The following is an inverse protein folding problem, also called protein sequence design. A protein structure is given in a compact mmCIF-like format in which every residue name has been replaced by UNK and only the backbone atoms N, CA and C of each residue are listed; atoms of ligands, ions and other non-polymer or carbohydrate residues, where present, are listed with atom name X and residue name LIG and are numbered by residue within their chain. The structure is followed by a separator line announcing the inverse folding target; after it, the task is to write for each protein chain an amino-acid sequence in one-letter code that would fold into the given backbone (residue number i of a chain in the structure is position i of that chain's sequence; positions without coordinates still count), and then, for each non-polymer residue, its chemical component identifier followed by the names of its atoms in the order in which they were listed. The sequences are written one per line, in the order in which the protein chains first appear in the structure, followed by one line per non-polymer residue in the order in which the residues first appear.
data_IF_573338559138
#
_entry.id   IF_573338559138
#
_cell.length_a   1.000
_cell.length_b   1.000
_cell.length_c   1.000
_cell.angle_alpha   90.00
_cell.angle_beta   90.00
_cell.angle_gamma   90.00
#
_symmetry.space_group_name_H-M   'P 1'
#
loop_
_entity.id
_entity.type
_entity.pdbx_description
1 polymer ?
#
# COMPACT_ATOMS: atom_id res chain seq x y z
N UNK A 1 -0.47 -12.59 26.28
CA UNK A 1 0.33 -11.58 27.21
C UNK A 1 1.78 -11.63 26.48
N UNK A 2 1.97 -10.63 25.78
CA UNK A 2 3.05 -10.05 25.12
C UNK A 2 4.33 -9.24 25.54
N UNK A 3 5.40 -9.24 25.73
CA UNK A 3 6.42 -8.26 25.99
C UNK A 3 5.86 -6.71 25.95
N UNK A 4 5.35 -5.96 26.82
CA UNK A 4 5.09 -4.94 26.62
C UNK A 4 5.78 -3.43 26.83
N UNK A 5 7.29 -3.74 27.32
CA UNK A 5 8.36 -2.80 26.92
C UNK A 5 9.44 -3.58 27.51
N UNK A 6 10.82 -3.29 26.54
CA UNK A 6 12.11 -3.34 26.97
C UNK A 6 12.68 -2.66 28.20
N UNK A 7 13.09 -3.17 29.46
CA UNK A 7 13.89 -2.33 30.20
C UNK A 7 14.86 -1.58 29.96
N UNK A 8 15.46 -0.46 30.10
CA UNK A 8 16.20 0.57 29.90
C UNK A 8 17.84 -0.27 29.45
N UNK A 9 18.07 -1.27 30.60
CA UNK A 9 19.10 -2.06 30.63
C UNK A 9 19.16 -2.70 29.35
N UNK A 10 17.73 -3.60 28.81
CA UNK A 10 18.08 -4.08 27.69
C UNK A 10 18.26 -3.40 26.65
N UNK A 11 17.67 -2.27 26.36
CA UNK A 11 17.56 -1.52 25.02
C UNK A 11 18.76 -1.17 24.96
N UNK A 12 20.14 -0.56 26.07
CA UNK A 12 21.45 -0.12 26.24
C UNK A 12 22.33 -1.32 25.45
N UNK A 13 21.55 -2.86 25.78
CA UNK A 13 22.20 -3.98 25.88
C UNK A 13 21.87 -4.27 24.38
N UNK A 14 20.88 -4.09 23.79
CA UNK A 14 21.00 -4.27 21.97
C UNK A 14 21.38 -3.35 21.28
N UNK A 15 21.45 -2.14 21.83
CA UNK A 15 22.27 -0.86 21.27
C UNK A 15 23.83 -1.04 20.94
N UNK A 16 23.89 -1.56 22.20
CA UNK A 16 25.59 -2.06 21.94
C UNK A 16 26.16 -3.44 21.12
N UNK A 17 24.99 -4.41 20.86
CA UNK A 17 25.07 -5.15 20.63
C UNK A 17 25.29 -4.99 19.01
N UNK A 18 24.80 -4.04 18.22
CA UNK A 18 24.05 -3.72 17.13
C UNK A 18 25.64 -4.04 16.01
N UNK A 19 27.19 -4.37 16.43
CA UNK A 19 28.11 -4.47 15.38
C UNK A 19 28.13 -6.01 15.41
N UNK A 20 27.45 -6.75 16.03
CA UNK A 20 27.23 -8.32 15.70
C UNK A 20 26.12 -8.71 14.94
N UNK A 21 25.64 -7.53 13.86
CA UNK A 21 24.94 -8.02 13.15
C UNK A 21 24.96 -7.10 12.08
N UNK A 22 26.50 -8.17 11.47
CA UNK A 22 27.17 -7.71 9.91
C UNK A 22 26.67 -8.86 8.60
N UNK A 23 27.18 -8.62 8.10
CA UNK A 23 26.83 -9.94 7.04
C UNK A 23 27.20 -11.03 7.52
N UNK A 24 27.85 -11.92 8.26
CA UNK A 24 27.32 -13.27 8.27
C UNK A 24 26.22 -13.30 9.22
N UNK A 25 25.66 -12.32 10.08
CA UNK A 25 24.27 -12.81 11.07
C UNK A 25 23.32 -12.26 9.97
N UNK A 26 23.05 -11.40 8.90
CA UNK A 26 22.43 -11.66 7.65
C UNK A 26 22.12 -12.70 7.19
N UNK A 27 23.71 -13.25 6.69
CA UNK A 27 23.36 -14.58 5.45
C UNK A 27 23.03 -15.53 6.56
N UNK A 28 23.09 -15.57 7.99
CA UNK A 28 22.71 -17.17 8.67
C UNK A 28 21.09 -17.29 8.54
N UNK A 29 20.59 -18.50 8.17
CA UNK A 29 19.47 -19.16 7.08
C UNK A 29 18.14 -18.49 9.16
N UNK A 30 18.60 -19.06 10.29
CA UNK A 30 18.01 -19.05 11.52
C UNK A 30 17.53 -17.33 11.59
N UNK A 31 18.57 -16.33 11.16
CA UNK A 31 18.41 -14.89 11.61
C UNK A 31 17.14 -14.89 10.39
N UNK A 32 17.18 -15.08 9.33
CA UNK A 32 16.13 -14.93 8.15
C UNK A 32 14.71 -15.75 8.78
N UNK A 33 14.94 -16.96 9.10
CA UNK A 33 13.52 -17.41 9.10
C UNK A 33 13.02 -16.65 10.39
N UNK A 34 13.69 -16.09 11.23
CA UNK A 34 13.49 -15.43 12.65
C UNK A 34 12.23 -14.12 12.15
N UNK A 35 13.32 -13.36 11.02
CA UNK A 35 12.53 -12.22 10.49
C UNK A 35 11.05 -12.43 10.04
N UNK A 36 11.28 -13.61 9.15
CA UNK A 36 9.98 -13.87 8.36
C UNK A 36 9.01 -14.42 9.76
N UNK A 37 9.40 -15.11 10.73
CA UNK A 37 8.30 -15.30 12.11
C UNK A 37 7.58 -13.73 12.54
N UNK A 38 8.85 -12.97 12.49
CA UNK A 38 7.69 -11.74 13.21
C UNK A 38 7.30 -11.21 12.01
N UNK A 39 7.79 -10.85 10.80
CA UNK A 39 6.70 -10.71 9.94
C UNK A 39 5.47 -11.39 9.51
N UNK A 40 4.97 -12.11 9.78
CA UNK A 40 3.88 -13.23 9.94
C UNK A 40 3.39 -13.54 11.11
N UNK A 41 3.66 -12.51 12.26
CA UNK A 41 2.67 -12.55 13.29
C UNK A 41 1.48 -12.33 13.17
N UNK A 42 0.48 -12.82 13.79
CA UNK A 42 -0.83 -12.74 13.63
C UNK A 42 -0.93 -10.87 14.56
N UNK A 43 -0.28 -10.97 15.25
CA UNK A 43 0.19 -9.57 15.86
C UNK A 43 1.48 -8.96 16.33
N UNK A 44 1.55 -7.79 16.81
CA UNK A 44 2.44 -6.97 17.27
C UNK A 44 3.28 -6.56 16.12
N UNK A 45 3.43 -7.02 15.14
CA UNK A 45 4.36 -6.80 14.44
C UNK A 45 4.83 -5.14 14.21
N UNK A 46 3.71 -4.30 14.17
CA UNK A 46 4.04 -2.74 14.05
C UNK A 46 4.94 -2.43 15.55
N UNK A 47 4.36 -2.69 16.64
CA UNK A 47 5.61 -2.71 17.84
C UNK A 47 6.86 -2.94 17.63
N UNK A 48 7.28 -4.33 16.76
CA UNK A 48 8.13 -4.82 16.78
C UNK A 48 9.09 -4.51 15.74
N UNK A 49 8.62 -3.97 14.44
CA UNK A 49 9.18 -2.76 13.83
C UNK A 49 9.85 -1.89 14.15
N UNK A 50 8.91 -0.90 14.62
CA UNK A 50 9.21 0.26 15.76
C UNK A 50 9.95 0.04 16.42
N UNK A 51 10.03 -1.11 16.97
CA UNK A 51 11.46 -1.39 18.07
C UNK A 51 12.42 -1.43 17.49
N UNK A 52 12.34 -2.46 16.42
CA UNK A 52 13.86 -2.90 15.46
C UNK A 52 14.12 -1.35 14.86
N UNK A 53 13.28 -0.78 14.54
CA UNK A 53 14.30 0.56 14.21
C UNK A 53 14.80 1.59 15.21
N UNK A 54 14.06 1.76 15.85
CA UNK A 54 14.64 2.48 17.31
C UNK A 54 15.70 2.06 18.08
N UNK A 55 16.15 0.94 17.89
CA UNK A 55 17.34 -0.23 18.41
C UNK A 55 18.13 -0.40 17.05
N UNK A 56 18.09 0.13 16.34
CA UNK A 56 19.06 0.20 14.92
C UNK A 56 18.91 -1.72 14.53
N UNK A 57 17.78 -2.13 14.88
CA UNK A 57 18.21 -4.02 14.68
C UNK A 57 17.54 -3.35 13.44
N UNK A 58 16.53 -2.93 12.72
CA UNK A 58 15.55 -3.60 11.78
C UNK A 58 17.02 -2.93 10.45
N UNK A 59 17.31 -1.80 10.32
CA UNK A 59 18.91 -1.25 9.49
C UNK A 59 19.82 -2.18 9.88
N UNK A 60 20.30 -2.97 10.84
CA UNK A 60 21.56 -3.63 10.89
C UNK A 60 21.20 -4.99 9.85
N UNK A 61 19.54 -5.48 10.21
CA UNK A 61 19.04 -6.71 9.33
C UNK A 61 19.07 -6.32 8.03
N UNK A 62 17.93 -5.42 7.53
CA UNK A 62 17.67 -5.09 6.14
C UNK A 62 18.68 -3.78 5.61
N UNK A 63 19.57 -4.10 5.31
CA UNK A 63 21.25 -2.99 4.87
C UNK A 63 20.59 -2.01 3.89
N UNK A 64 19.26 -2.12 3.17
CA UNK A 64 18.75 -1.28 2.44
C UNK A 64 18.17 -0.54 2.82
N UNK A 65 17.07 -0.76 4.45
CA UNK A 65 16.63 0.25 4.97
C UNK A 65 17.42 0.73 5.89
N UNK A 66 18.90 0.37 5.99
CA UNK A 66 19.46 1.15 6.74
C UNK A 66 20.06 2.44 6.18
N UNK A 67 20.21 2.61 4.47
CA UNK A 67 20.66 3.88 3.91
C UNK A 67 19.47 4.65 4.08
N UNK A 68 18.10 4.56 3.92
CA UNK A 68 16.95 5.24 3.91
C UNK A 68 16.69 6.20 5.72
N UNK A 69 17.54 5.37 7.07
CA UNK A 69 17.15 5.91 7.95
C UNK A 69 17.66 7.35 8.62
N UNK A 70 16.51 7.71 8.71
CA UNK A 70 16.77 9.53 9.40
C UNK A 70 16.41 10.40 8.40
N UNK A 71 16.34 9.98 6.55
CA UNK A 71 16.31 10.53 5.34
C UNK A 71 14.96 11.37 5.24
N UNK A 72 14.94 12.69 4.71
CA UNK A 72 14.08 13.36 4.69
C UNK A 72 13.48 13.75 3.27
N UNK A 73 12.16 13.22 3.10
CA UNK A 73 11.95 13.05 1.51
C UNK A 73 11.48 14.49 1.12
N UNK A 74 12.29 14.65 0.08
CA UNK A 74 12.23 16.23 -1.00
C UNK A 74 11.07 16.39 -1.35
N UNK A 75 9.98 16.75 -0.91
CA UNK A 75 8.73 16.80 -1.49
C UNK A 75 8.18 17.73 -0.31
N UNK A 76 7.08 18.83 -0.43
CA UNK A 76 6.23 19.29 0.21
C UNK A 76 4.86 18.50 1.16
N UNK A 77 4.98 17.18 1.07
CA UNK A 77 3.75 16.56 1.56
C UNK A 77 4.21 15.39 2.95
N UNK A 78 5.62 15.18 2.63
CA UNK A 78 5.87 14.38 3.61
C UNK A 78 6.27 15.08 5.01
N UNK A 79 6.39 14.39 5.73
CA UNK A 79 6.24 15.41 7.35
C UNK A 79 6.95 13.93 8.20
N UNK A 80 7.34 12.94 7.46
CA UNK A 80 8.46 12.03 7.88
C UNK A 80 9.01 11.26 7.38
N UNK A 81 10.70 11.14 8.01
CA UNK A 81 11.58 10.23 7.33
C UNK A 81 11.27 9.80 6.54
N UNK A 82 12.04 8.78 5.44
CA UNK A 82 11.64 7.54 4.62
C UNK A 82 11.27 6.58 5.42
N UNK A 83 12.14 6.39 6.58
CA UNK A 83 11.92 4.89 7.59
C UNK A 83 10.82 4.67 8.44
N UNK A 84 10.32 6.41 8.84
CA UNK A 84 9.42 6.54 9.46
C UNK A 84 7.78 6.26 8.81
N UNK A 85 7.99 6.96 7.58
CA UNK A 85 6.81 7.17 6.34
C UNK A 85 6.70 5.18 6.12
N UNK A 86 7.76 4.60 6.21
CA UNK A 86 7.76 2.86 5.64
C UNK A 86 6.52 2.25 6.43
N UNK A 87 7.31 2.65 7.94
CA UNK A 87 6.41 2.23 8.97
C UNK A 87 5.01 2.79 9.59
N UNK A 88 5.33 3.83 8.98
CA UNK A 88 3.20 4.46 9.08
C UNK A 88 2.52 3.61 8.11
N UNK A 89 3.02 3.59 7.01
CA UNK A 89 2.74 2.65 5.44
C UNK A 89 2.31 1.16 6.64
N UNK A 90 3.04 0.43 6.84
CA UNK A 90 3.02 -0.71 7.28
C UNK A 90 1.92 -1.16 8.51
N UNK A 91 1.68 0.06 9.11
CA UNK A 91 0.72 0.33 10.10
C UNK A 91 -0.57 0.49 9.10
N UNK A 92 -0.76 1.11 8.16
CA UNK A 92 -1.66 1.25 7.36
C UNK A 92 -2.26 -0.18 6.92
N UNK A 93 -1.61 -0.84 6.25
CA UNK A 93 -1.92 -1.77 5.85
C UNK A 93 -2.51 -2.95 6.46
N UNK A 94 -1.54 -3.11 7.81
CA UNK A 94 -2.54 -4.00 8.66
C UNK A 94 -3.47 -3.91 9.64
N UNK A 95 -4.16 -2.08 9.67
CA UNK A 95 -4.93 -2.02 9.73
C UNK A 95 -6.38 -2.69 8.73
N UNK A 96 -6.05 -2.90 7.84
CA UNK A 96 -7.26 -3.30 6.95
C UNK A 96 -7.21 -4.71 7.41
N UNK A 97 -6.50 -5.54 8.02
CA UNK A 97 -6.74 -7.01 8.55
C UNK A 97 -7.40 -7.14 9.41
N UNK A 98 -7.59 -6.28 10.40
CA UNK A 98 -8.03 -5.82 11.82
C UNK A 98 -9.24 -5.35 12.13
N UNK A 99 -10.61 -6.46 12.49
CA UNK A 99 -11.82 -5.79 12.12
C UNK A 99 -11.74 -4.18 13.60
N UNK A 100 -11.27 -4.62 14.28
CA UNK A 100 -11.30 -3.72 15.19
C UNK A 100 -11.12 -1.63 14.26
N UNK A 101 -10.61 -1.83 13.38
CA UNK A 101 -10.19 -0.68 12.23
C UNK A 101 -10.79 -0.50 11.01
N UNK A 102 -11.90 -1.59 10.77
CA UNK A 102 -12.68 -1.80 9.51
C UNK A 102 -13.10 -0.52 9.25
N UNK A 103 -13.50 0.41 10.34
CA UNK A 103 -14.56 1.83 9.81
C UNK A 103 -13.43 2.52 9.68
N UNK A 104 -12.13 2.63 9.43
CA UNK A 104 -11.46 3.37 9.02
C UNK A 104 -11.25 3.61 7.48
N UNK A 105 -11.50 2.70 7.07
CA UNK A 105 -11.56 2.40 5.62
C UNK A 105 -12.64 1.07 5.14
N UNK A 106 -13.63 0.90 4.86
CA UNK A 106 -14.55 0.05 4.95
C UNK A 106 -14.23 -1.03 3.40
N UNK A 107 -13.80 0.07 2.47
CA UNK A 107 -13.84 -0.62 1.38
C UNK A 107 -12.60 -1.24 1.32
N UNK A 108 -11.28 -0.88 2.02
CA UNK A 108 -9.96 -1.89 1.63
C UNK A 108 -10.00 -2.78 2.79
N UNK A 109 -10.74 -2.99 3.67
CA UNK A 109 -11.22 -4.01 4.97
C UNK A 109 -12.12 -5.08 4.11
N UNK A 110 -12.97 -4.31 3.19
CA UNK A 110 -13.98 -6.00 2.60
C UNK A 110 -12.36 -6.46 1.54
N UNK A 111 -12.09 -5.70 1.00
CA UNK A 111 -11.15 -6.44 0.16
C UNK A 111 -10.02 -6.90 0.67
N UNK A 112 -9.48 -6.75 1.76
CA UNK A 112 -8.44 -6.94 3.11
C UNK A 112 -9.12 -8.52 3.40
N UNK A 113 -9.90 -8.72 4.05
CA UNK A 113 -11.14 -9.94 4.14
C UNK A 113 -10.58 -10.93 3.38
N UNK A 114 -10.89 -10.73 2.32
CA UNK A 114 -10.75 -12.06 1.12
C UNK A 114 -9.15 -12.22 0.48
N UNK A 115 -7.99 -12.05 1.45
CA UNK A 115 -6.59 -12.01 1.42
C UNK A 115 -5.81 -13.09 2.34
N UNK A 116 -5.48 -14.10 1.68
CA UNK A 116 -4.71 -15.01 2.84
C UNK A 116 -3.71 -14.80 2.99
N UNK A 117 -2.99 -13.87 2.33
CA UNK A 117 -0.89 -13.86 3.09
C UNK A 117 -1.01 -12.15 3.17
N UNK A 118 -1.47 -11.48 4.27
CA UNK A 118 -1.21 -10.17 4.17
C UNK A 118 -0.12 -9.96 4.35
N UNK A 119 1.15 -10.73 4.40
CA UNK A 119 2.68 -10.61 4.97
C UNK A 119 3.31 -10.25 3.32
N UNK A 120 2.74 -10.22 2.02
CA UNK A 120 2.68 -9.96 1.21
C UNK A 120 2.40 -8.64 0.91
N UNK A 121 1.69 -7.99 1.36
CA UNK A 121 1.60 -6.83 1.13
C UNK A 121 2.12 -5.85 2.12
N UNK A 122 2.73 -6.53 3.52
CA UNK A 122 3.80 -6.12 4.35
C UNK A 122 5.47 -6.38 3.88
N UNK A 123 5.57 -7.29 3.18
CA UNK A 123 6.95 -6.84 2.61
C UNK A 123 6.83 -5.76 1.29
N UNK A 124 6.05 -5.68 0.60
CA UNK A 124 5.60 -4.64 -0.25
C UNK A 124 5.89 -3.19 0.36
N UNK A 125 4.93 -2.95 1.58
CA UNK A 125 5.15 -1.95 2.24
C UNK A 125 6.84 -1.46 2.42
N UNK A 126 7.31 -2.44 3.18
CA UNK A 126 9.02 -2.11 3.41
C UNK A 126 9.86 -1.69 2.55
N UNK A 127 9.38 -2.12 1.22
CA UNK A 127 10.52 -1.84 0.42
C UNK A 127 10.00 -1.03 -0.88
N UNK A 128 8.50 -0.40 -0.86
CA UNK A 128 8.26 0.63 -1.95
C UNK A 128 8.80 1.69 -2.05
N UNK A 129 9.78 2.33 -0.34
CA UNK A 129 10.50 3.37 -0.94
C UNK A 129 11.47 3.63 -0.40
N UNK A 130 12.41 2.29 -0.59
CA UNK A 130 13.28 1.69 0.30
C UNK A 130 15.02 2.09 -0.50
N UNK A 131 14.61 2.35 -1.45
CA UNK A 131 15.70 2.96 -2.89
C UNK A 131 15.64 4.49 -2.75
N UNK A 132 14.48 4.92 -1.93
CA UNK A 132 15.27 6.90 -2.30
C UNK A 132 16.12 7.56 -2.31
N UNK A 133 16.60 8.35 -3.07
CA UNK A 133 17.68 8.98 -2.68
C UNK A 133 19.01 8.54 -3.27
N UNK A 134 19.27 7.53 -3.71
CA UNK A 134 20.32 6.58 -4.36
C UNK A 134 20.64 7.08 -6.11
N UNK A 135 19.58 7.70 -6.42
CA UNK A 135 19.83 8.08 -8.14
C UNK A 135 19.27 6.94 -9.01
N UNK A 136 18.44 7.97 -10.23
CA UNK A 136 17.52 7.29 -10.57
C UNK A 136 15.95 6.86 -10.16
N UNK A 137 15.43 6.04 -10.69
CA UNK A 137 14.00 5.50 -10.22
C UNK A 137 14.20 4.52 -9.06
N UNK A 138 13.42 5.24 -7.79
CA UNK A 138 13.61 4.56 -7.05
C UNK A 138 13.06 3.07 -6.69
N UNK A 139 11.77 3.27 -7.67
CA UNK A 139 10.84 2.43 -7.49
C UNK A 139 11.81 1.06 -8.56
N UNK A 140 12.37 1.35 -9.37
CA UNK A 140 12.94 -0.04 -9.89
C UNK A 140 14.02 -0.43 -9.55
N UNK A 141 14.95 0.43 -8.85
CA UNK A 141 15.52 0.53 -7.48
C UNK A 141 15.29 -0.65 -6.75
N UNK A 142 13.83 -0.17 -5.91
CA UNK A 142 13.29 -0.79 -4.94
C UNK A 142 12.79 -2.68 -5.41
N UNK A 143 12.24 -2.56 -6.64
CA UNK A 143 11.85 -3.73 -7.27
C UNK A 143 13.11 -4.68 -7.39
N UNK A 144 14.86 -4.15 -7.59
CA UNK A 144 15.80 -4.96 -7.73
C UNK A 144 16.00 -5.53 -6.18
N UNK A 145 15.84 -4.44 -5.15
CA UNK A 145 16.21 -5.05 -3.52
C UNK A 145 15.51 -6.04 -3.41
N UNK A 146 14.04 -5.87 -3.59
CA UNK A 146 13.10 -7.07 -3.27
C UNK A 146 13.06 -8.09 -3.89
N UNK A 147 13.70 -8.25 -4.92
CA UNK A 147 13.80 -9.59 -5.52
C UNK A 147 14.73 -10.28 -5.18
N UNK A 148 15.94 -9.42 -4.52
CA UNK A 148 17.41 -10.14 -3.90
C UNK A 148 16.74 -10.94 -2.26
N UNK A 149 16.17 -9.79 -1.78
CA UNK A 149 15.19 -10.04 -0.16
C UNK A 149 14.27 -11.44 -0.51
N UNK A 150 13.30 -11.39 -1.27
CA UNK A 150 12.85 -12.40 -1.83
C UNK A 150 13.38 -13.78 -1.55
N UNK A 151 14.93 -13.85 -2.90
CA UNK A 151 15.78 -14.88 -3.19
C UNK A 151 16.23 -15.74 -1.63
N UNK A 152 16.71 -14.47 -1.31
CA UNK A 152 17.66 -14.72 0.62
C UNK A 152 16.70 -15.25 1.36
N UNK A 153 15.52 -14.88 1.44
CA UNK A 153 14.48 -15.85 2.19
C UNK A 153 13.24 -16.76 2.06
N UNK A 154 13.61 -17.55 0.75
CA UNK A 154 13.23 -18.33 0.20
C UNK A 154 11.48 -18.42 -0.20
N UNK A 155 11.17 -17.14 -0.64
CA UNK A 155 9.97 -16.65 -0.65
C UNK A 155 9.56 -17.11 -2.21
N UNK A 156 8.41 -17.91 -2.13
CA UNK A 156 7.79 -18.67 -2.98
C UNK A 156 7.88 -17.54 -4.23
N UNK A 157 7.98 -18.15 -5.20
CA UNK A 157 8.49 -17.39 -7.33
C UNK A 157 6.82 -16.80 -6.99
N UNK A 158 5.44 -17.06 -7.18
CA UNK A 158 4.21 -16.31 -7.20
C UNK A 158 4.24 -15.06 -6.17
N UNK A 159 4.53 -15.36 -5.04
CA UNK A 159 4.47 -14.63 -4.03
C UNK A 159 5.66 -13.14 -3.85
N UNK A 160 6.73 -13.65 -4.59
CA UNK A 160 8.04 -12.50 -4.99
C UNK A 160 7.67 -11.72 -5.84
N UNK A 161 7.10 -12.08 -7.23
CA UNK A 161 6.62 -11.81 -8.20
C UNK A 161 5.77 -10.92 -7.93
N UNK A 162 4.60 -11.38 -7.07
CA UNK A 162 3.75 -9.81 -6.69
C UNK A 162 4.32 -9.02 -5.84
N UNK A 163 5.21 -9.85 -4.96
CA UNK A 163 5.66 -7.96 -4.06
C UNK A 163 6.72 -7.01 -4.84
N UNK A 164 7.48 -7.62 -5.68
CA UNK A 164 8.17 -7.12 -6.94
C UNK A 164 7.33 -5.98 -7.47
N UNK A 165 6.01 -6.59 -8.02
CA UNK A 165 5.61 -5.77 -8.98
C UNK A 165 4.65 -4.72 -8.40
N UNK A 166 4.66 -5.03 -7.16
CA UNK A 166 3.95 -3.83 -6.13
C UNK A 166 5.15 -2.60 -5.73
N UNK A 167 6.23 -3.29 -5.52
CA UNK A 167 7.15 -2.49 -5.38
C UNK A 167 7.68 -1.63 -6.20
N UNK A 168 7.49 -1.99 -7.82
CA UNK A 168 7.82 -0.71 -8.90
C UNK A 168 6.65 -0.27 -9.18
N UNK A 169 5.15 -0.57 -8.88
CA UNK A 169 3.89 -0.40 -9.62
C UNK A 169 3.77 0.59 -8.39
N UNK A 170 4.40 0.85 -7.36
CA UNK A 170 3.82 1.78 -6.18
C UNK A 170 3.09 3.34 -6.57
N UNK A 171 3.50 4.06 -7.82
CA UNK A 171 2.91 5.27 -8.18
C UNK A 171 2.36 5.17 -8.85
N UNK A 172 1.98 4.05 -9.38
CA UNK A 172 1.29 3.72 -10.71
C UNK A 172 -0.20 4.36 -10.40
N UNK A 173 -1.14 3.55 -9.63
CA UNK A 173 -2.46 3.84 -9.22
C UNK A 173 -2.34 5.21 -9.00
N UNK A 174 -1.66 5.83 -8.04
CA UNK A 174 -1.87 7.58 -7.69
C UNK A 174 -1.75 8.34 -8.69
N UNK A 175 -0.95 7.81 -9.93
CA UNK A 175 -0.50 8.88 -11.11
C UNK A 175 -1.98 8.79 -11.71
N UNK A 176 -2.09 7.61 -12.07
CA UNK A 176 -3.42 7.46 -12.91
C UNK A 176 -4.72 7.67 -12.59
N UNK A 177 -4.75 7.54 -11.41
CA UNK A 177 -6.15 8.29 -10.59
C UNK A 177 -6.49 9.45 -10.76
N UNK A 178 -4.80 10.42 -10.13
CA UNK A 178 -5.25 11.87 -10.05
C UNK A 178 -4.56 12.78 -11.29
N UNK A 179 -3.67 12.17 -12.48
CA UNK A 179 -3.03 12.75 -13.86
C UNK A 179 -4.05 12.30 -15.24
N UNK A 180 -4.73 11.16 -14.89
CA UNK A 180 -5.45 10.79 -16.09
C UNK A 180 -7.15 10.76 -15.87
N UNK A 181 -7.52 10.72 -17.36
CA UNK A 181 -9.22 11.13 -17.22
C UNK A 181 -9.57 9.76 -16.98
N UNK A 182 -10.59 9.45 -15.97
CA UNK A 182 -11.02 8.17 -15.51
C UNK A 182 -12.53 7.90 -16.44
N UNK A 183 -12.63 8.99 -17.30
CA UNK A 183 -13.86 8.68 -18.08
C UNK A 183 -13.06 8.43 -19.06
N UNK A 184 -12.68 7.99 -19.49
CA UNK A 184 -11.53 7.87 -20.76
C UNK A 184 -11.58 5.95 -21.38
N UNK A 185 -12.58 5.35 -21.43
CA UNK A 185 -12.46 3.85 -21.52
C UNK A 185 -11.01 3.40 -22.11
N UNK A 186 -10.24 4.18 -22.86
CA UNK A 186 -8.58 3.86 -23.10
C UNK A 186 -7.64 3.67 -21.86
N UNK A 187 -7.83 4.67 -21.32
CA UNK A 187 -7.12 4.75 -19.67
C UNK A 187 -7.32 3.59 -18.79
N UNK A 188 -8.52 2.97 -18.60
CA UNK A 188 -9.26 2.18 -18.13
C UNK A 188 -8.45 0.50 -18.73
N UNK A 189 -8.59 1.17 -20.13
CA UNK A 189 -8.54 -0.51 -20.84
C UNK A 189 -7.30 -0.64 -20.57
N UNK A 190 -6.37 0.82 -20.40
CA UNK A 190 -4.47 0.32 -20.99
C UNK A 190 -3.93 0.15 -19.21
N UNK A 191 -4.41 0.58 -18.48
CA UNK A 191 -4.59 0.14 -16.94
C UNK A 191 -4.64 -1.18 -16.51
N UNK A 192 -6.02 -1.41 -16.89
CA UNK A 192 -6.24 -2.89 -16.55
C UNK A 192 -5.52 -3.85 -17.86
N UNK A 193 -4.93 -3.74 -18.38
CA UNK A 193 -3.93 -4.52 -19.65
C UNK A 193 -2.42 -4.62 -18.79
N UNK A 194 -2.09 -3.58 -17.97
CA UNK A 194 -0.69 -3.15 -17.29
C UNK A 194 -1.11 -4.60 -15.92
N UNK A 195 -2.05 -3.95 -15.29
CA UNK A 195 -2.24 -4.98 -13.98
C UNK A 195 -2.30 -5.71 -13.92
N UNK A 196 -2.88 -6.77 -15.31
CA UNK A 196 -3.31 -8.08 -16.25
C UNK A 196 -4.25 -8.88 -15.00
N UNK A 197 -4.56 -8.85 -13.97
CA UNK A 197 -5.11 -9.93 -13.10
C UNK A 197 -5.52 -9.07 -12.00
N UNK A 198 -6.96 -9.40 -11.05
CA UNK A 198 -7.94 -8.39 -10.34
C UNK A 198 -6.65 -8.77 -8.93
N UNK A 199 -6.29 -9.93 -8.77
CA UNK A 199 -5.11 -10.29 -7.74
C UNK A 199 -4.03 -8.88 -7.65
N UNK A 200 -3.59 -8.74 -8.73
CA UNK A 200 -2.49 -7.42 -8.64
C UNK A 200 -3.11 -5.92 -8.50
N UNK A 201 -4.20 -6.02 -9.07
CA UNK A 201 -5.32 -4.58 -8.89
C UNK A 201 -5.44 -4.26 -7.63
N UNK A 202 -6.35 -5.56 -6.30
CA UNK A 202 -6.61 -5.41 -5.60
C UNK A 202 -5.52 -5.19 -4.43
N UNK A 203 -4.25 -5.67 -4.67
CA UNK A 203 -2.85 -5.46 -3.69
C UNK A 203 -2.31 -3.91 -3.88
N UNK A 204 -2.21 -3.73 -5.36
CA UNK A 204 -1.93 -2.26 -5.88
C UNK A 204 -3.00 -1.47 -4.66
N UNK A 205 -4.22 -1.50 -5.05
CA UNK A 205 -5.25 -0.69 -4.39
C UNK A 205 -4.58 -0.79 -2.94
N UNK A 206 -4.36 -1.57 -2.10
CA UNK A 206 -4.26 -1.85 -0.98
C UNK A 206 -2.95 -0.67 -0.03
N UNK A 207 -1.92 -1.03 -1.21
CA UNK A 207 -0.89 -0.47 -0.70
C UNK A 207 -0.62 1.04 -1.08
N UNK A 208 -1.38 1.31 -2.13
CA UNK A 208 -1.72 2.92 -2.92
C UNK A 208 -2.40 3.34 -1.30
N UNK A 209 -3.43 3.20 -1.18
CA UNK A 209 -4.20 3.78 -0.09
C UNK A 209 -3.40 4.24 1.09
N UNK A 210 -2.80 3.07 1.68
CA UNK A 210 -1.89 2.78 2.87
C UNK A 210 -1.08 3.68 2.50
N UNK A 211 -0.18 3.97 1.59
CA UNK A 211 0.73 4.85 1.35
C UNK A 211 0.44 6.23 1.32
N UNK A 212 -0.63 6.51 0.63
CA UNK A 212 -0.89 8.10 0.46
C UNK A 212 -1.71 8.39 2.22
N UNK A 213 -2.42 7.76 2.60
CA UNK A 213 -3.22 7.76 4.04
C UNK A 213 -1.62 8.09 5.31
N UNK A 214 -0.08 7.47 4.56
CA UNK A 214 0.94 7.45 5.68
C UNK A 214 1.96 8.40 5.32
N UNK A 215 1.57 9.37 4.12
CA UNK A 215 2.11 10.88 3.71
C UNK A 215 1.85 11.84 4.84
N UNK A 216 1.44 12.19 4.86
CA UNK A 216 0.60 13.45 6.08
C UNK A 216 -0.95 13.40 6.29
N UNK A 217 -1.11 13.89 7.45
CA UNK A 217 -2.85 13.96 7.51
C UNK A 217 -3.39 14.69 6.78
N UNK A 218 -2.67 16.02 5.96
CA UNK A 218 -3.36 16.53 4.79
C UNK A 218 -3.40 16.20 3.37
N UNK A 219 -3.02 14.74 3.07
CA UNK A 219 -3.17 14.76 1.84
C UNK A 219 -4.04 13.75 1.61
N UNK A 220 -4.41 12.91 2.69
CA UNK A 220 -6.00 11.84 1.78
C UNK A 220 -6.89 12.91 2.35
N UNK A 221 -8.16 12.66 1.40
CA UNK A 221 -8.87 13.44 1.41
C UNK A 221 -10.04 12.26 0.64
N UNK A 222 -11.22 12.81 0.70
CA UNK A 222 -12.73 12.33 0.40
C UNK A 222 -12.64 11.93 -1.32
N UNK A 223 -12.42 13.06 -1.91
CA UNK A 223 -12.32 13.08 -3.32
C UNK A 223 -10.70 12.30 -4.17
N UNK A 224 -10.15 12.07 -3.12
CA UNK A 224 -8.90 11.20 -3.69
C UNK A 224 -9.10 9.36 -3.58
N UNK A 225 -9.82 9.67 -2.42
CA UNK A 225 -10.29 8.42 -2.18
C UNK A 225 -11.11 7.50 -3.38
N UNK A 226 -12.09 8.31 -3.61
CA UNK A 226 -13.23 8.67 -4.95
C UNK A 226 -12.57 8.25 -6.07
N UNK A 227 -11.75 8.76 -6.10
CA UNK A 227 -10.48 8.78 -7.47
C UNK A 227 -10.06 7.67 -7.22
N UNK A 228 -9.69 6.86 -6.49
CA UNK A 228 -9.04 5.33 -6.72
C UNK A 228 -10.02 4.55 -6.38
N UNK A 229 -10.68 4.85 -5.78
CA UNK A 229 -12.03 3.37 -5.57
C UNK A 229 -12.71 3.70 -7.06
N UNK A 230 -13.08 4.78 -7.62
CA UNK A 230 -13.56 4.43 -9.12
C UNK A 230 -12.58 3.60 -10.06
N UNK A 231 -11.18 4.57 -9.69
CA UNK A 231 -10.18 3.34 -11.04
C UNK A 231 -10.36 2.29 -10.23
N UNK A 232 -10.33 1.58 -9.43
CA UNK A 232 -10.32 0.02 -8.78
C UNK A 232 -11.56 -0.81 -9.32
N UNK A 233 -13.01 0.01 -9.49
CA UNK A 233 -13.91 -0.47 -9.98
C UNK A 233 -14.13 -0.49 -11.29
N UNK A 234 -13.69 0.69 -11.87
CA UNK A 234 -13.73 0.36 -13.41
C UNK A 234 -12.94 -0.62 -14.59
N UNK A 235 -11.82 -0.85 -13.63
CA UNK A 235 -10.64 -1.53 -13.82
C UNK A 235 -10.93 -3.16 -13.66
N UNK A 236 -11.47 -2.90 -12.52
CA UNK A 236 -11.86 -4.57 -12.28
C UNK A 236 -13.34 -5.28 -13.45
N UNK A 237 -13.96 -3.93 -13.58
CA UNK A 237 -14.89 -4.54 -14.38
C UNK A 237 -14.37 -4.69 -15.84
N UNK A 238 -13.01 -4.00 -16.03
CA UNK A 238 -12.47 -3.97 -17.50
C UNK A 238 -11.80 -5.78 -17.48
N UNK A 239 -11.07 -6.11 -16.64
CA UNK A 239 -10.20 -7.19 -16.27
C UNK A 239 -11.63 -8.30 -16.24
N UNK A 240 -12.81 -7.79 -15.79
CA UNK A 240 -13.78 -9.28 -15.83
C UNK A 240 -14.51 -9.37 -17.25
N UNK A 241 -13.70 -8.80 -18.84
CA UNK A 241 -14.28 -9.02 -20.00
C UNK A 241 -15.51 -8.13 -20.55
N UNK A 242 -16.17 -7.31 -19.49
CA UNK A 242 -16.81 -6.11 -19.82
C UNK A 242 -15.81 -4.85 -20.49
N UNK A 243 -15.71 -4.50 -21.26
CA UNK A 243 -15.24 -3.01 -21.69
C UNK A 243 -16.06 -1.88 -21.02
N UNK A 244 -15.36 -1.07 -20.15
CA UNK A 244 -15.86 -0.28 -19.83
C UNK A 244 -16.91 0.85 -20.80
N UNK A 245 -17.70 0.66 -21.34
CA UNK A 245 -18.62 1.58 -22.30
C UNK A 245 -19.09 2.58 -21.60
N UNK A 246 -18.58 3.89 -22.15
CA UNK A 246 -18.42 5.35 -21.73
C UNK A 246 -20.51 5.21 -21.32
N UNK A 247 -21.10 5.12 -22.00
CA UNK A 247 -22.13 4.59 -21.55
C UNK A 247 -22.90 3.79 -20.21
N UNK A 248 -22.40 2.78 -19.94
CA UNK A 248 -22.45 1.80 -18.96
C UNK A 248 -21.53 3.23 -17.49
N UNK A 249 -20.52 3.52 -17.61
CA UNK A 249 -19.93 4.59 -16.97
C UNK A 249 -20.96 5.47 -16.55
N UNK A 250 -21.32 6.52 -17.27
CA UNK A 250 -22.52 7.62 -16.98
C UNK A 250 -23.17 6.53 -16.42
N UNK A 251 -24.40 5.60 -16.70
CA UNK A 251 -25.45 4.87 -15.48
C UNK A 251 -24.87 4.50 -14.58
N UNK A 252 -23.69 4.14 -14.12
CA UNK A 252 -23.31 3.58 -13.08
C UNK A 252 -22.97 4.95 -12.01
N UNK A 253 -22.55 5.98 -12.74
CA UNK A 253 -22.60 7.11 -12.05
C UNK A 253 -23.88 7.59 -11.65
N UNK A 254 -25.05 7.91 -12.35
CA UNK A 254 -26.21 7.97 -12.64
C UNK A 254 -26.62 7.21 -11.17
N UNK A 255 -26.73 5.78 -10.99
CA UNK A 255 -27.02 5.26 -9.78
C UNK A 255 -26.36 5.40 -8.44
N UNK A 256 -25.00 5.33 -8.67
CA UNK A 256 -24.20 6.13 -7.11
C UNK A 256 -25.00 7.17 -6.81
N UNK A 257 -24.87 8.41 -8.25
CA UNK A 257 -25.95 10.06 -7.63
C UNK A 257 -27.27 9.52 -7.24
N UNK A 258 -27.55 8.73 -7.12
CA UNK A 258 -29.42 8.30 -6.58
C UNK A 258 -29.18 7.60 -5.24
N UNK A 259 -28.12 6.84 -5.06
CA UNK A 259 -28.06 6.25 -3.90
C UNK A 259 -27.54 7.39 -2.75
N UNK A 260 -27.18 8.39 -3.83
CA UNK A 260 -26.66 9.45 -2.63
C UNK A 260 -27.77 10.65 -2.03
N UNK A 261 -28.66 10.86 -3.65
CA UNK A 261 -29.56 11.79 -2.94
C UNK A 261 -31.09 10.89 -2.41
N UNK A 262 -30.98 9.58 -2.01
CA UNK A 262 -31.29 9.19 -1.33
C UNK A 262 -31.15 8.96 -0.13
N UNK A 263 -29.51 9.02 0.22
CA UNK A 263 -29.96 9.35 1.96
C UNK A 263 -30.21 10.44 2.50
N UNK A 264 -30.19 11.75 1.53
CA UNK A 264 -30.45 13.29 1.50
C UNK A 264 -31.80 13.60 2.25
N UNK A 265 -32.23 12.40 1.40
CA UNK A 265 -34.20 12.53 1.43
C UNK A 265 -34.33 13.70 0.85
N UNK A 266 -34.10 13.67 -0.33
CA UNK A 266 -34.71 14.98 -1.64
C UNK A 266 -35.89 14.31 -2.47
N UNK A 267 -36.63 15.25 -2.61
CA UNK A 267 -37.80 14.85 -3.62
C UNK A 267 -37.53 13.37 -4.39
N UNK A 268 -38.35 12.77 -5.51
CA UNK A 268 -38.30 11.51 -5.84
C UNK A 268 -38.24 12.48 -7.39
N UNK A 269 -37.32 12.15 -8.27
CA UNK A 269 -36.44 13.12 -9.91
C UNK A 269 -36.16 13.92 -9.41
N UNK A 270 -35.52 14.75 -8.33
CA UNK A 270 -35.14 16.19 -8.27
C UNK A 270 -33.56 16.20 -9.21
N UNK A 271 -33.35 15.16 -9.42
CA UNK A 271 -31.87 15.14 -10.18
C UNK A 271 -32.21 15.21 -11.77
N UNK A 272 -33.34 15.18 -11.68
CA UNK A 272 -33.86 14.77 -13.54
C UNK A 272 -33.45 16.36 -14.41
N UNK A 273 -34.30 17.47 -13.70
CA UNK A 273 -34.04 18.87 -14.32
C UNK A 273 -32.14 19.15 -14.66
N UNK A 274 -31.51 18.53 -13.68
CA UNK A 274 -29.98 19.19 -14.21
C UNK A 274 -29.72 17.95 -15.44
N UNK A 275 -30.01 16.55 -14.96
CA UNK A 275 -29.50 15.70 -16.16
C UNK A 275 -29.98 16.01 -17.27
N UNK A 276 -30.98 16.56 -17.49
CA UNK A 276 -31.67 17.14 -18.68
C UNK A 276 -30.84 18.05 -19.36
N UNK A 277 -30.13 18.34 -18.62
CA UNK A 277 -29.12 19.93 -18.91
C UNK A 277 -27.60 19.45 -19.51
N UNK A 278 -27.34 17.84 -19.12
CA UNK A 278 -26.34 17.01 -19.30
C UNK A 278 -26.02 16.36 -20.31
N UNK A 279 -27.36 15.58 -20.53
CA UNK A 279 -27.97 14.97 -21.64
C UNK A 279 -26.96 15.92 -23.34
N UNK A 280 -25.98 15.41 -23.37
CA UNK A 280 -25.01 15.64 -24.78
C UNK A 280 -25.51 14.04 -25.53
N UNK A 281 -26.47 14.79 -26.90
CA UNK A 281 -26.90 13.37 -27.16
C UNK A 281 -25.71 12.40 -28.21
#
# INVERSE_FOLDING_TARGET
LGVKQLSARTLRALYNARSLMDSEYRADPANRAMFMKILKQPAGITHAFRLMNQTSVLGRYLWPFRRIVGQMQHDLFHVYTVDQHILMVLRNVRRFFIPEHAHEYPFCSQLAAGWDKPWVLYVAALFHDIAKGRGGDHSELGAQEVRRFCTQHKIARQDAALIEFLVREHLTMSHVAQKEDLADPEVITKFARHLGNEHRLTALYLLTVADIRGTSPKVWNAWKGKLLEDLYKHTLHALGGRAPSAGALVEERKRAALEEIALHAMPKDAQQALWNTLDVG
#
